data_IF_898441263858
#
_entry.id   IF_898441263858
#
_cell.length_a   1.000
_cell.length_b   1.000
_cell.length_c   1.000
_cell.angle_alpha   90.00
_cell.angle_beta   90.00
_cell.angle_gamma   90.00
#
_symmetry.space_group_name_H-M   'P 1'
#
loop_
_entity.id
_entity.type
_entity.pdbx_description
1 polymer ?
#
# COMPACT_ATOMS: atom_id res chain seq x y z
N UNK A 1 -27.70 -39.33 -16.38
CA UNK A 1 -26.38 -38.49 -16.81
C UNK A 1 -26.64 -37.34 -16.93
N UNK A 2 -26.89 -36.36 -16.14
CA UNK A 2 -27.15 -35.00 -16.08
C UNK A 2 -26.20 -34.13 -15.02
N UNK A 3 -25.42 -34.35 -14.78
CA UNK A 3 -24.51 -34.06 -13.84
C UNK A 3 -23.18 -33.34 -14.28
N UNK A 4 -22.95 -33.28 -15.46
CA UNK A 4 -21.96 -32.79 -16.10
C UNK A 4 -22.14 -31.23 -16.78
N UNK A 5 -23.29 -31.00 -16.94
CA UNK A 5 -23.35 -30.06 -17.25
C UNK A 5 -23.51 -28.54 -16.37
N UNK A 6 -24.39 -28.96 -15.63
CA UNK A 6 -24.41 -27.61 -14.66
C UNK A 6 -23.47 -27.49 -13.31
N UNK A 7 -22.72 -28.35 -13.64
CA UNK A 7 -21.34 -27.93 -13.05
C UNK A 7 -20.18 -27.11 -13.82
N UNK A 8 -20.04 -27.34 -14.97
CA UNK A 8 -19.64 -26.42 -15.84
C UNK A 8 -20.31 -25.10 -16.23
N UNK A 9 -21.37 -24.94 -16.14
CA UNK A 9 -22.47 -23.98 -16.22
C UNK A 9 -21.94 -23.20 -15.08
N UNK A 10 -21.57 -23.62 -13.57
CA UNK A 10 -21.50 -23.40 -12.37
C UNK A 10 -20.11 -23.09 -11.89
N UNK A 11 -19.51 -23.85 -12.47
CA UNK A 11 -17.59 -23.36 -13.09
C UNK A 11 -17.39 -21.93 -13.58
N UNK A 12 -18.32 -21.87 -15.06
CA UNK A 12 -17.93 -20.65 -15.90
C UNK A 12 -18.54 -19.64 -15.09
N UNK A 13 -19.80 -19.72 -14.22
CA UNK A 13 -20.24 -18.00 -13.59
C UNK A 13 -19.04 -17.32 -12.56
N UNK A 14 -18.70 -18.19 -11.49
CA UNK A 14 -17.79 -17.54 -10.58
C UNK A 14 -16.89 -17.29 -11.51
N UNK A 15 -15.53 -17.87 -12.35
CA UNK A 15 -14.69 -17.62 -13.54
C UNK A 15 -15.01 -16.25 -13.73
N UNK A 16 -16.06 -16.02 -14.23
CA UNK A 16 -16.54 -14.73 -14.95
C UNK A 16 -16.51 -13.74 -14.01
N UNK A 17 -17.44 -14.09 -12.77
CA UNK A 17 -16.98 -12.90 -11.74
C UNK A 17 -16.38 -12.47 -11.79
N UNK A 18 -15.28 -13.25 -11.28
CA UNK A 18 -13.47 -13.30 -10.81
C UNK A 18 -12.71 -12.09 -11.76
N UNK A 19 -13.25 -12.60 -13.18
CA UNK A 19 -12.55 -12.05 -14.46
C UNK A 19 -12.67 -10.55 -14.07
N UNK A 20 -13.87 -10.74 -14.00
CA UNK A 20 -15.32 -8.63 -13.99
C UNK A 20 -14.40 -8.18 -12.62
N UNK A 21 -14.39 -8.99 -11.62
CA UNK A 21 -13.90 -8.38 -10.20
C UNK A 21 -12.44 -8.16 -10.54
N UNK A 22 -11.68 -8.85 -11.14
CA UNK A 22 -10.09 -8.16 -11.95
C UNK A 22 -9.85 -7.35 -12.68
N UNK A 23 -10.73 -7.13 -13.57
CA UNK A 23 -11.00 -6.06 -14.61
C UNK A 23 -11.59 -4.54 -13.80
N UNK A 24 -11.93 -4.67 -12.77
CA UNK A 24 -12.61 -3.04 -12.08
C UNK A 24 -11.56 -3.06 -10.82
N UNK A 25 -10.77 -3.97 -10.12
CA UNK A 25 -9.62 -3.80 -9.30
C UNK A 25 -8.37 -2.80 -10.39
N UNK A 26 -8.27 -3.57 -11.66
CA UNK A 26 -7.22 -2.96 -12.69
C UNK A 26 -7.76 -1.54 -13.04
N UNK A 27 -8.46 -1.03 -13.60
CA UNK A 27 -9.02 -0.11 -13.62
C UNK A 27 -8.91 0.83 -12.73
N UNK A 28 -9.31 0.45 -11.94
CA UNK A 28 -9.14 1.46 -10.24
C UNK A 28 -7.11 1.79 -9.73
N UNK A 29 -6.66 0.44 -10.21
CA UNK A 29 -5.37 1.35 -9.89
C UNK A 29 -4.75 1.80 -11.26
N UNK A 30 -4.81 2.08 -12.44
CA UNK A 30 -4.57 2.65 -13.36
C UNK A 30 -4.99 3.96 -13.15
N UNK A 31 -6.37 4.09 -13.16
CA UNK A 31 -6.95 5.63 -12.75
C UNK A 31 -5.91 5.81 -11.42
N UNK A 32 -5.91 5.07 -10.37
CA UNK A 32 -5.80 5.97 -9.49
C UNK A 32 -3.90 5.93 -9.50
N UNK A 33 -3.13 5.69 -9.95
CA UNK A 33 -1.69 6.12 -10.62
C UNK A 33 -1.79 7.10 -11.32
N UNK A 34 -2.53 7.05 -12.35
CA UNK A 34 -3.16 8.45 -13.00
C UNK A 34 -2.84 9.69 -12.21
N UNK A 35 -4.27 9.85 -11.46
CA UNK A 35 -4.74 11.06 -10.96
C UNK A 35 -4.50 10.93 -9.38
N UNK A 36 -4.31 9.82 -9.24
CA UNK A 36 -4.33 9.98 -6.92
C UNK A 36 -5.76 9.19 -6.91
N UNK A 37 -5.58 8.38 -5.82
CA UNK A 37 -6.76 7.41 -5.00
C UNK A 37 -7.49 8.78 -4.85
N UNK A 38 -7.44 9.92 -4.49
CA UNK A 38 -8.51 11.20 -3.92
C UNK A 38 -9.19 11.49 -5.24
N UNK A 39 -9.16 11.31 -6.25
CA UNK A 39 -9.56 12.01 -7.23
C UNK A 39 -10.71 11.19 -8.17
N UNK A 40 -10.64 9.68 -7.86
CA UNK A 40 -11.34 8.92 -8.65
C UNK A 40 -12.66 8.58 -7.99
N UNK A 41 -13.46 8.43 -8.87
CA UNK A 41 -15.08 8.42 -8.46
C UNK A 41 -15.65 6.96 -8.78
N UNK A 42 -16.37 6.53 -8.61
CA UNK A 42 -16.81 5.05 -8.88
C UNK A 42 -17.17 4.80 -10.72
N UNK A 43 -17.67 6.21 -10.73
CA UNK A 43 -18.48 6.64 -12.27
C UNK A 43 -17.09 6.69 -13.37
N UNK A 44 -15.76 7.26 -12.84
CA UNK A 44 -14.94 7.27 -13.65
C UNK A 44 -14.29 5.90 -13.54
N UNK A 45 -14.49 5.18 -12.82
CA UNK A 45 -14.27 3.35 -12.72
C UNK A 45 -14.65 2.44 -13.57
N UNK A 46 -16.39 2.94 -13.57
CA UNK A 46 -16.95 2.04 -14.20
C UNK A 46 -16.96 2.08 -15.51
N UNK A 47 -16.87 3.91 -16.14
CA UNK A 47 -16.57 4.30 -17.42
C UNK A 47 -15.17 3.62 -18.24
N UNK A 48 -14.31 3.67 -17.34
CA UNK A 48 -12.82 3.07 -17.89
C UNK A 48 -13.68 1.74 -18.22
N UNK A 49 -13.64 0.59 -17.32
CA UNK A 49 -13.62 -0.35 -17.64
C UNK A 49 -15.08 -0.92 -18.70
N UNK A 50 -16.16 -0.05 -19.19
CA UNK A 50 -17.29 -0.03 -20.36
C UNK A 50 -18.53 -0.14 -19.09
N UNK A 51 -18.69 -0.07 -18.32
CA UNK A 51 -19.53 -0.74 -17.72
C UNK A 51 -20.87 0.89 -17.46
N UNK A 52 -21.97 0.07 -17.14
CA UNK A 52 -23.38 1.33 -16.20
C UNK A 52 -22.52 1.37 -14.66
N UNK A 53 -22.71 1.99 -13.48
CA UNK A 53 -23.06 2.36 -12.52
C UNK A 53 -23.18 1.28 -11.71
N UNK A 54 -24.59 0.99 -12.51
CA UNK A 54 -25.89 0.19 -11.65
C UNK A 54 -24.85 -1.14 -11.83
N UNK A 55 -24.44 -2.17 -13.08
CA UNK A 55 -23.49 -2.69 -13.24
C UNK A 55 -22.39 -2.93 -11.96
N UNK A 56 -21.51 -2.05 -11.82
CA UNK A 56 -20.27 -2.46 -11.20
C UNK A 56 -21.09 -2.20 -9.51
N UNK A 57 -22.24 -1.79 -8.97
CA UNK A 57 -22.15 -1.60 -7.72
C UNK A 57 -23.06 -3.54 -7.47
N UNK A 58 -23.26 -4.79 -8.81
CA UNK A 58 -23.03 -5.74 -8.20
C UNK A 58 -21.84 -6.40 -7.59
N UNK A 59 -20.46 -5.54 -7.85
CA UNK A 59 -19.30 -6.34 -7.90
C UNK A 59 -18.80 -5.64 -6.09
N UNK A 60 -18.86 -4.28 -5.94
CA UNK A 60 -18.36 -3.52 -5.14
C UNK A 60 -19.66 -2.63 -4.87
N UNK A 61 -19.83 -2.52 -3.43
CA UNK A 61 -20.73 -1.56 -2.56
C UNK A 61 -20.26 -0.18 -3.08
N UNK A 62 -19.48 -0.10 -2.72
CA UNK A 62 -18.55 1.17 -3.02
C UNK A 62 -17.21 1.20 -3.89
N UNK A 63 -16.64 2.76 -3.94
CA UNK A 63 -14.99 3.02 -4.20
C UNK A 63 -14.63 2.68 -3.13
N UNK A 64 -14.57 3.40 -1.87
CA UNK A 64 -13.85 2.36 -1.16
C UNK A 64 -13.82 1.35 -0.61
N UNK A 65 -14.64 0.45 -0.74
CA UNK A 65 -14.46 -0.84 -0.70
C UNK A 65 -13.63 -1.37 -1.68
N UNK A 66 -13.55 -1.21 -3.45
CA UNK A 66 -12.40 -1.25 -4.30
C UNK A 66 -11.11 -1.19 -4.11
N UNK A 67 -10.89 0.13 -3.46
CA UNK A 67 -9.71 0.59 -2.60
C UNK A 67 -9.27 -0.11 -1.81
N UNK A 68 -9.92 -0.55 -0.83
CA UNK A 68 -9.69 -1.47 0.39
C UNK A 68 -9.21 -2.83 -0.01
N UNK A 69 -9.97 -3.72 -1.47
CA UNK A 69 -9.34 -4.51 -1.82
C UNK A 69 -8.24 -4.50 -2.44
N UNK A 70 -7.90 -3.31 -3.12
CA UNK A 70 -6.66 -2.62 -3.61
C UNK A 70 -5.31 -3.05 -2.31
N UNK A 71 -5.97 -2.12 -1.43
CA UNK A 71 -5.23 -2.31 -0.55
C UNK A 71 -4.99 -3.29 0.02
N UNK A 72 -5.70 -4.12 0.35
CA UNK A 72 -5.50 -5.82 1.12
C UNK A 72 -3.88 -6.24 -0.09
N UNK A 73 -4.53 -6.57 -1.36
CA UNK A 73 -3.30 -7.49 -1.93
C UNK A 73 -2.32 -6.55 -1.80
N UNK A 74 -2.21 -5.00 -1.85
CA UNK A 74 -0.84 -4.40 -2.08
C UNK A 74 0.34 -4.39 -0.81
N UNK A 75 -0.39 -4.58 0.19
CA UNK A 75 0.46 -4.85 1.39
C UNK A 75 0.95 -6.86 1.13
N UNK A 76 0.07 -7.43 0.81
CA UNK A 76 0.73 -8.95 0.71
C UNK A 76 1.65 -8.60 -0.35
N UNK A 77 1.70 -8.74 -1.29
CA UNK A 77 2.73 -8.15 -2.10
C UNK A 77 3.74 -7.87 -1.94
N UNK A 78 3.58 -6.12 -1.60
CA UNK A 78 4.79 -5.44 -0.30
C UNK A 78 5.57 -6.46 0.68
N UNK A 79 4.73 -6.83 1.19
CA UNK A 79 5.65 -7.85 2.41
C UNK A 79 6.32 -8.82 1.97
N UNK A 80 5.92 -9.39 1.26
CA UNK A 80 6.74 -10.65 0.43
C UNK A 80 7.74 -10.44 -0.71
N UNK A 81 7.37 -9.07 -0.99
CA UNK A 81 8.80 -9.01 -1.94
C UNK A 81 9.85 -8.34 -1.47
N UNK A 82 9.66 -7.59 0.11
CA UNK A 82 10.47 -6.97 1.23
C UNK A 82 11.09 -8.16 2.00
N UNK A 83 10.39 -9.03 2.59
CA UNK A 83 10.62 -9.97 3.09
C UNK A 83 11.94 -10.73 2.30
N UNK A 84 11.64 -11.16 0.95
CA UNK A 84 12.74 -11.82 0.32
C UNK A 84 13.55 -10.56 -0.04
N UNK A 85 13.95 -9.43 -0.23
CA UNK A 85 14.74 -8.33 -0.30
C UNK A 85 15.74 -8.57 1.48
N UNK A 86 14.82 -8.17 2.09
CA UNK A 86 15.68 -8.32 3.51
C UNK A 86 16.56 -9.58 4.10
N UNK A 87 15.96 -10.73 3.53
CA UNK A 87 16.61 -12.26 3.19
C UNK A 87 18.18 -12.25 2.53
N UNK A 88 18.38 -10.90 1.78
CA UNK A 88 19.76 -11.01 1.13
C UNK A 88 20.83 -10.63 1.79
N UNK A 89 20.47 -9.45 3.11
CA UNK A 89 20.95 -8.78 3.61
C UNK A 89 22.12 -9.39 4.54
N UNK A 90 22.98 -8.82 5.20
CA UNK A 90 24.17 -9.32 6.28
C UNK A 90 23.29 -9.01 7.61
N UNK A 91 23.64 -9.66 8.77
CA UNK A 91 23.42 -9.22 9.83
C UNK A 91 23.47 -8.09 10.47
N UNK A 92 22.61 -7.05 10.76
CA UNK A 92 23.21 -5.79 11.78
C UNK A 92 23.13 -4.71 10.27
N UNK A 93 22.93 -5.09 8.91
CA UNK A 93 23.09 -4.02 8.01
C UNK A 93 21.98 -2.71 8.20
N UNK A 94 21.73 -1.93 8.91
CA UNK A 94 20.95 -1.42 9.42
C UNK A 94 20.72 -0.44 7.91
N UNK A 95 21.75 0.12 7.43
CA UNK A 95 21.89 0.75 5.40
C UNK A 95 20.95 0.28 4.77
N UNK A 96 21.43 -1.00 4.60
CA UNK A 96 20.89 -1.85 3.58
C UNK A 96 19.17 -1.95 3.80
N UNK A 97 18.84 -2.41 5.30
CA UNK A 97 17.63 -2.14 5.47
C UNK A 97 16.65 -1.07 5.29
N UNK A 98 17.25 0.16 5.29
CA UNK A 98 16.80 1.19 5.24
C UNK A 98 16.59 1.41 4.13
N UNK A 99 17.67 1.15 3.01
CA UNK A 99 17.33 0.97 1.41
C UNK A 99 16.79 0.45 0.91
N UNK A 100 16.48 -0.93 1.33
CA UNK A 100 15.54 -2.01 1.32
C UNK A 100 13.95 -1.49 1.15
N UNK A 101 13.69 -0.55 1.92
CA UNK A 101 12.41 0.09 2.62
C UNK A 101 12.04 0.83 1.56
N UNK A 102 12.85 1.77 1.16
CA UNK A 102 12.72 2.73 0.80
C UNK A 102 12.52 2.32 -0.93
N UNK A 103 13.58 1.57 -1.29
CA UNK A 103 13.56 0.86 -2.72
C UNK A 103 11.98 0.36 -3.13
N UNK A 104 11.59 -0.51 -1.97
CA UNK A 104 10.16 -1.16 -2.04
C UNK A 104 8.91 -0.49 -2.28
N UNK A 105 9.23 0.70 -1.20
CA UNK A 105 8.00 1.91 -1.12
C UNK A 105 8.26 2.54 -2.39
N UNK A 106 8.91 2.97 -2.99
CA UNK A 106 9.41 4.57 -4.55
C UNK A 106 8.73 3.24 -5.67
N UNK A 107 8.83 1.92 -5.38
CA UNK A 107 8.53 0.95 -6.74
C UNK A 107 6.81 0.97 -6.48
N UNK A 108 6.18 1.69 -5.45
CA UNK A 108 4.55 1.29 -5.04
C UNK A 108 4.29 2.60 -4.45
N UNK A 109 4.11 3.29 -5.61
CA UNK A 109 3.40 4.67 -5.43
C UNK A 109 2.04 4.66 -4.67
N UNK A 110 1.03 3.97 -5.54
CA UNK A 110 -0.60 3.56 -5.01
C UNK A 110 -0.66 2.88 -3.56
N UNK A 111 0.44 1.90 -3.30
CA UNK A 111 0.66 1.61 -1.84
C UNK A 111 0.94 2.90 -0.68
N UNK A 112 1.88 3.72 -1.16
CA UNK A 112 1.75 4.88 -0.26
C UNK A 112 1.07 5.68 -0.22
N UNK A 113 0.37 6.14 -0.86
CA UNK A 113 -1.32 6.55 -1.14
C UNK A 113 -2.23 5.91 -0.39
N UNK A 114 -2.33 5.00 -0.45
CA UNK A 114 -3.07 4.21 0.06
C UNK A 114 -2.91 4.01 1.44
N UNK A 115 -1.62 4.20 2.59
CA UNK A 115 -1.59 4.13 3.73
C UNK A 115 -1.90 5.48 4.41
N UNK A 116 -2.01 6.60 3.20
CA UNK A 116 -2.62 7.95 3.81
C UNK A 116 -4.30 8.02 3.46
N UNK A 117 -4.66 7.21 2.93
CA UNK A 117 -6.08 7.27 2.42
C UNK A 117 -6.67 6.54 3.24
N UNK A 118 -6.52 4.79 3.48
CA UNK A 118 -6.94 4.28 4.29
C UNK A 118 -7.45 4.44 5.22
N UNK A 119 -6.71 4.77 6.52
CA UNK A 119 -7.31 5.66 7.52
C UNK A 119 -8.40 6.98 7.74
N UNK A 120 -7.84 7.68 6.67
CA UNK A 120 -8.45 8.77 6.54
C UNK A 120 -10.17 8.72 6.12
N UNK A 121 -9.73 7.99 5.01
CA UNK A 121 -11.36 7.86 3.99
C UNK A 121 -11.64 6.12 3.64
N UNK A 122 -10.93 5.53 3.77
CA UNK A 122 -11.64 4.43 2.91
C UNK A 122 -12.05 3.37 4.29
N UNK A 123 -11.76 3.01 5.63
CA UNK A 123 -12.04 2.64 6.26
C UNK A 123 -13.91 3.29 6.73
N UNK A 124 -14.28 4.54 6.48
CA UNK A 124 -14.96 4.65 6.78
C UNK A 124 -16.77 4.64 6.29
N UNK A 125 -16.26 4.67 4.96
CA UNK A 125 -17.73 4.23 4.29
C UNK A 125 -17.61 2.96 3.45
N UNK A 126 -17.60 2.05 4.11
CA UNK A 126 -17.35 0.32 3.64
C UNK A 126 -18.01 -0.47 4.74
N UNK A 127 -18.47 -1.76 4.45
CA UNK A 127 -18.91 -2.97 5.92
C UNK A 127 -17.70 -2.77 6.60
N UNK A 128 -18.25 -3.33 7.52
CA UNK A 128 -17.04 -3.75 9.16
C UNK A 128 -16.64 -5.05 8.57
N UNK A 129 -17.28 -5.97 7.98
CA UNK A 129 -16.46 -7.26 7.28
C UNK A 129 -15.39 -6.35 6.19
N UNK A 130 -15.59 -5.84 5.55
CA UNK A 130 -14.06 -5.03 4.30
C UNK A 130 -13.41 -4.70 5.38
N UNK A 131 -13.77 -3.32 6.34
CA UNK A 131 -12.30 -3.04 7.29
C UNK A 131 -11.74 -4.53 8.04
N UNK A 132 -12.47 -5.48 8.40
CA UNK A 132 -11.68 -6.85 9.01
C UNK A 132 -11.26 -7.10 8.28
N UNK A 133 -11.42 -7.61 7.31
CA UNK A 133 -10.33 -8.58 6.01
C UNK A 133 -9.36 -7.49 5.45
N UNK A 134 -9.54 -6.58 5.43
CA UNK A 134 -8.27 -5.22 5.20
C UNK A 134 -7.15 -5.39 6.79
N UNK A 135 -7.55 -4.98 7.63
CA UNK A 135 -7.22 -5.02 8.62
C UNK A 135 -6.11 -5.96 8.81
N UNK A 136 -6.82 -6.85 9.37
CA UNK A 136 -6.22 -8.68 9.19
C UNK A 136 -5.05 -8.67 8.38
N UNK A 137 -5.33 -8.44 7.03
CA UNK A 137 -4.11 -8.52 5.97
C UNK A 137 -3.24 -7.70 6.34
N UNK A 138 -3.36 -6.40 6.57
CA UNK A 138 -2.29 -5.53 7.16
C UNK A 138 -1.22 -5.74 8.48
N UNK A 139 -2.18 -6.21 9.52
CA UNK A 139 -1.70 -6.91 10.36
C UNK A 139 -1.04 -8.60 10.32
N UNK A 140 -1.01 -9.37 9.72
CA UNK A 140 -0.30 -10.18 8.85
C UNK A 140 1.05 -9.99 7.96
N UNK A 141 0.95 -8.60 7.11
CA UNK A 141 1.97 -8.48 6.50
C UNK A 141 2.91 -7.68 7.46
N UNK A 142 2.89 -7.09 8.05
CA UNK A 142 3.35 -6.09 9.63
C UNK A 142 3.88 -7.80 9.86
N UNK A 143 3.52 -8.59 10.63
CA UNK A 143 4.21 -9.05 11.00
C UNK A 143 5.23 -9.99 10.60
N UNK A 144 4.81 -10.45 9.18
CA UNK A 144 5.90 -10.78 7.91
C UNK A 144 7.68 -9.88 7.86
N UNK A 145 6.84 -8.79 8.19
CA UNK A 145 8.19 -7.80 8.09
C UNK A 145 8.76 -7.45 9.24
N UNK A 146 8.07 -7.34 10.34
CA UNK A 146 8.92 -7.57 11.76
C UNK A 146 9.66 -8.45 11.69
N UNK A 147 9.06 -9.56 11.64
CA UNK A 147 9.91 -11.04 11.84
C UNK A 147 11.34 -11.39 10.97
N UNK A 148 10.95 -10.53 9.71
CA UNK A 148 12.35 -10.75 8.73
C UNK A 148 13.01 -9.27 9.34
N UNK A 149 12.68 -8.63 9.80
CA UNK A 149 13.56 -7.35 10.52
C UNK A 149 14.44 -7.90 11.35
N UNK A 150 13.55 -8.28 12.05
CA UNK A 150 13.67 -9.02 13.56
C UNK A 150 14.96 -10.49 13.45
N UNK A 151 14.81 -10.74 12.49
CA UNK A 151 16.25 -11.78 11.93
C UNK A 151 17.81 -11.29 11.50
N UNK A 152 17.80 -10.10 11.07
CA UNK A 152 18.86 -9.08 10.67
C UNK A 152 19.24 -8.26 11.68
N UNK A 153 18.47 -8.03 13.14
CA UNK A 153 18.04 -7.30 14.34
C UNK A 153 17.69 -7.80 15.19
N UNK A 154 18.78 -9.12 15.65
CA UNK A 154 18.18 -9.93 16.96
C UNK A 154 17.91 -9.59 17.68
N UNK A 155 18.55 -8.01 18.52
CA UNK A 155 18.25 -7.44 19.89
C UNK A 155 17.06 -6.83 19.51
N UNK A 156 16.23 -6.75 18.40
CA UNK A 156 14.72 -6.40 18.84
C UNK A 156 13.38 -7.05 19.10
N UNK A 157 12.59 -6.12 20.10
CA UNK A 157 12.09 -7.12 20.54
C UNK A 157 10.95 -7.00 19.02
N UNK A 158 9.76 -8.35 19.44
CA UNK A 158 8.27 -7.86 18.37
C UNK A 158 7.58 -6.66 18.52
N UNK A 159 7.42 -5.97 20.06
CA UNK A 159 7.13 -4.57 19.91
C UNK A 159 7.82 -3.47 19.25
N UNK A 160 9.60 -3.63 19.21
CA UNK A 160 10.66 -2.78 18.36
C UNK A 160 9.76 -2.36 17.19
N UNK A 161 10.04 -4.03 16.50
CA UNK A 161 9.75 -4.24 15.09
C UNK A 161 8.35 -3.97 14.58
N UNK A 162 7.14 -3.64 15.42
CA UNK A 162 6.24 -3.52 14.97
C UNK A 162 6.43 -2.02 15.33
N UNK A 163 6.96 -0.50 16.27
CA UNK A 163 7.04 0.50 16.63
C UNK A 163 7.64 0.69 15.28
N UNK A 164 8.74 0.21 14.79
CA UNK A 164 9.85 0.28 13.43
C UNK A 164 8.45 0.42 12.08
N UNK A 165 7.95 -0.55 12.21
CA UNK A 165 6.98 -0.89 10.84
C UNK A 165 5.88 0.36 10.66
N UNK A 166 5.10 0.74 11.96
CA UNK A 166 4.55 1.14 12.23
C UNK A 166 4.98 2.76 11.25
N UNK A 167 6.36 3.40 12.19
CA UNK A 167 7.00 4.38 11.90
C UNK A 167 7.03 4.56 10.48
N UNK A 168 7.71 3.79 10.10
CA UNK A 168 8.23 3.87 8.26
C UNK A 168 6.76 4.15 7.59
N UNK A 169 5.90 2.92 8.13
CA UNK A 169 4.51 3.07 6.95
C UNK A 169 3.86 4.36 7.27
N UNK A 170 3.51 4.87 8.31
CA UNK A 170 3.54 6.52 8.66
C UNK A 170 3.84 7.59 7.70
N UNK A 171 5.58 7.13 7.98
CA UNK A 171 6.32 8.42 7.12
C UNK A 171 6.31 8.36 5.67
N UNK A 172 5.87 7.18 5.38
CA UNK A 172 5.73 6.97 3.80
C UNK A 172 4.48 7.45 3.31
N UNK A 173 3.87 7.12 4.01
CA UNK A 173 2.10 7.95 3.84
C UNK A 173 2.33 9.30 3.94
N UNK A 174 3.09 10.59 4.55
CA UNK A 174 3.41 11.47 5.06
C UNK A 174 4.12 11.94 3.70
N UNK A 175 5.68 11.05 3.69
CA UNK A 175 6.60 12.45 2.35
C UNK A 175 5.85 11.73 1.35
N UNK A 176 4.99 10.58 1.13
CA UNK A 176 4.44 10.44 -0.56
C UNK A 176 3.99 11.93 -0.63
N UNK A 177 3.32 11.96 0.10
CA UNK A 177 2.10 13.45 -0.03
C UNK A 177 3.07 14.72 -0.37
N UNK A 178 4.17 14.65 0.65
CA UNK A 178 4.97 16.04 0.70
C UNK A 178 5.85 16.03 -0.74
N UNK A 179 5.93 14.82 -1.34
CA UNK A 179 7.29 14.79 -2.60
C UNK A 179 6.10 14.29 -3.82
N UNK A 180 5.43 14.58 -3.84
CA UNK A 180 4.27 14.58 -4.60
C UNK A 180 3.18 15.14 -5.39
N UNK A 181 3.29 16.62 -4.86
CA UNK A 181 2.46 17.52 -4.80
C UNK A 181 1.82 17.51 -6.14
N UNK A 182 0.32 18.36 -6.09
CA UNK A 182 -0.51 18.64 -7.36
C UNK A 182 0.53 19.50 -8.62
N UNK A 183 0.27 19.18 -9.76
CA UNK A 183 1.15 19.57 -10.59
C UNK A 183 0.95 21.23 -10.56
N UNK A 184 0.25 21.95 -9.88
CA UNK A 184 0.37 23.15 -10.47
C UNK A 184 1.13 23.79 -8.61
N UNK A 185 0.82 22.88 -7.70
CA UNK A 185 1.79 23.16 -6.85
C UNK A 185 2.88 23.00 -6.99
N UNK A 186 3.35 21.69 -7.79
CA UNK A 186 4.89 21.47 -7.89
C UNK A 186 5.42 22.69 -9.00
N UNK A 187 4.99 23.18 -10.02
CA UNK A 187 5.02 23.84 -10.70
C UNK A 187 5.25 25.60 -9.84
N UNK A 188 4.50 25.50 -8.64
CA UNK A 188 4.80 26.43 -7.71
C UNK A 188 6.10 26.50 -6.84
N UNK A 189 6.64 25.47 -6.48
CA UNK A 189 7.65 25.14 -5.87
C UNK A 189 9.35 25.61 -7.22
N UNK A 190 8.85 25.14 -8.05
CA UNK A 190 10.34 25.34 -8.93
C UNK A 190 9.93 27.39 -9.16
N UNK A 191 8.87 27.25 -9.34
CA UNK A 191 9.60 28.87 -9.75
C UNK A 191 9.58 29.74 -8.67
N UNK A 192 9.60 29.56 -7.11
CA UNK A 192 10.01 30.26 -6.00
C UNK A 192 10.93 29.34 -5.33
N UNK A 193 12.42 30.25 -5.72
CA UNK A 193 13.27 29.36 -4.88
C UNK A 193 13.36 29.12 -3.28
N UNK A 194 12.79 30.54 -2.70
CA UNK A 194 12.55 30.14 -1.07
C UNK A 194 11.24 29.22 -0.89
N UNK A 195 10.89 28.47 -1.52
CA UNK A 195 10.24 27.60 -1.59
C UNK A 195 10.53 25.77 -1.87
N UNK A 196 11.81 26.32 -2.70
CA UNK A 196 12.58 25.07 -2.75
C UNK A 196 13.02 23.59 -1.85
N UNK A 197 13.04 24.67 -0.58
CA UNK A 197 13.28 23.10 0.50
C UNK A 197 11.54 22.41 1.32
N UNK A 198 10.66 22.68 0.35
CA UNK A 198 9.83 21.82 0.89
C UNK A 198 9.72 20.80 -0.59
N UNK A 199 10.29 20.67 -1.27
CA UNK A 199 10.28 19.56 -2.39
C UNK A 199 10.19 18.82 -1.48
N UNK A 200 10.62 17.69 -1.19
CA UNK A 200 11.06 16.13 -0.70
C UNK A 200 11.30 15.09 -1.51
N UNK A 201 12.48 15.25 -1.77
CA UNK A 201 12.88 13.62 -2.09
C UNK A 201 12.18 12.51 -1.40
N UNK A 202 11.72 11.63 -1.71
CA UNK A 202 10.97 10.33 -1.19
C UNK A 202 12.13 9.44 -0.97
N UNK A 203 12.46 8.91 -1.81
CA UNK A 203 13.60 8.08 -1.25
C UNK A 203 14.51 8.22 -0.59
N UNK A 204 15.73 9.51 -0.89
CA UNK A 204 16.33 10.10 -0.04
C UNK A 204 15.92 10.16 1.77
N UNK A 205 14.82 10.82 1.83
CA UNK A 205 14.17 11.39 3.01
C UNK A 205 13.20 9.76 3.71
N UNK A 206 12.93 9.08 3.40
CA UNK A 206 12.83 7.90 3.84
C UNK A 206 13.67 6.80 3.96
N UNK A 207 14.57 6.45 3.13
CA UNK A 207 15.74 5.80 3.43
C UNK A 207 16.25 6.42 4.74
N UNK A 208 16.81 7.63 5.25
CA UNK A 208 17.36 8.29 6.19
C UNK A 208 16.46 8.32 7.72
N UNK A 209 15.21 8.50 7.22
CA UNK A 209 14.71 8.29 8.43
C UNK A 209 14.13 7.02 8.90
N UNK A 210 14.09 6.01 7.91
CA UNK A 210 14.17 4.81 8.26
C UNK A 210 15.45 4.19 9.42
N UNK A 211 16.51 4.21 8.97
CA UNK A 211 17.43 4.00 9.30
C UNK A 211 17.61 4.84 10.47
N UNK A 212 17.33 6.26 10.68
CA UNK A 212 17.17 7.10 12.86
C UNK A 212 16.41 6.46 13.12
N UNK A 213 15.43 5.97 12.66
CA UNK A 213 14.23 5.33 13.70
C UNK A 213 15.09 3.30 14.02
N UNK A 214 15.39 2.88 13.14
CA UNK A 214 16.49 1.25 13.39
C UNK A 214 17.37 1.70 14.50
N UNK A 215 18.22 2.73 14.36
CA UNK A 215 19.10 3.09 15.28
C UNK A 215 18.62 3.52 16.52
N UNK A 216 17.59 3.97 16.29
CA UNK A 216 17.03 4.77 17.99
C UNK A 216 16.62 3.86 18.62
N UNK A 217 15.88 2.74 18.25
CA UNK A 217 15.42 1.54 18.72
C UNK A 217 16.49 0.57 19.08
N UNK A 218 17.78 0.61 18.84
CA UNK A 218 19.00 -0.59 18.88
C UNK A 218 19.11 -0.03 20.07
N UNK A 219 19.59 1.73 19.87
CA UNK A 219 19.90 2.26 21.26
C UNK A 219 19.30 2.27 22.75
N UNK A 220 17.60 2.11 22.12
CA UNK A 220 17.24 2.09 23.09
C UNK A 220 17.32 0.65 24.10
N UNK A 221 17.67 -0.24 23.67
CA UNK A 221 18.13 -1.75 24.12
C UNK A 221 19.43 -1.46 24.41
N UNK A 222 20.57 -0.74 23.89
CA UNK A 222 21.73 -1.12 24.50
C UNK A 222 21.69 -0.09 25.81
N UNK A 223 20.63 0.62 26.76
CA UNK A 223 20.63 0.84 27.95
C UNK A 223 20.02 -0.23 28.97
#
# INVERSE_FOLDING_TARGET
MARGDDDFQRARRPEQKRQREAAILEAARRLALRDGVRNISLADIAADVGMHKTALLRYFGTREEIYLHIATEAWQEWAKSLSAALGELSLGDVPGIAKAFATSLDMRPLLCDLFTHAPLNLERNVSLTAVITFKLSAITAVKILTDAVRELLPTLTEDDGNELLVGITTLAAGLWQLGHPPPHVAKLYVEHPAMSHTAIEFVSAITRLTETLALGLLAKRAR
#
